data_IF_161167869214
#
_entry.id   IF_161167869214
#
_cell.length_a   1.000
_cell.length_b   1.000
_cell.length_c   1.000
_cell.angle_alpha   90.00
_cell.angle_beta   90.00
_cell.angle_gamma   90.00
#
_symmetry.space_group_name_H-M   'P 1'
#
loop_
_entity.id
_entity.type
_entity.pdbx_description
1 polymer ?
#
# COMPACT_ATOMS: atom_id res chain seq x y z
N UNK A 1 20.41 -25.32 -28.81
CA UNK A 1 19.14 -26.47 -29.32
C UNK A 1 18.37 -26.47 -28.01
N UNK A 2 17.98 -24.85 -27.49
CA UNK A 2 17.01 -24.63 -26.63
C UNK A 2 16.08 -25.42 -26.45
N UNK A 3 15.82 -26.69 -25.98
CA UNK A 3 14.60 -27.29 -25.33
C UNK A 3 13.37 -26.25 -24.63
N UNK A 4 12.66 -25.52 -25.40
CA UNK A 4 11.41 -24.86 -24.49
C UNK A 4 11.08 -25.27 -23.84
N UNK A 5 10.50 -26.06 -22.45
CA UNK A 5 10.27 -26.50 -21.75
C UNK A 5 8.87 -26.16 -21.83
N UNK A 6 7.88 -26.75 -22.46
CA UNK A 6 6.72 -26.44 -22.62
C UNK A 6 5.75 -26.17 -21.48
N UNK A 7 4.63 -25.35 -21.73
CA UNK A 7 4.06 -25.14 -20.69
C UNK A 7 2.98 -26.39 -20.08
N UNK A 8 3.30 -26.69 -18.96
CA UNK A 8 2.77 -27.72 -18.02
C UNK A 8 2.06 -26.76 -17.17
N UNK A 9 0.32 -27.39 -17.31
CA UNK A 9 -0.37 -26.96 -15.98
C UNK A 9 0.29 -27.20 -14.91
N UNK A 10 0.18 -26.84 -13.58
CA UNK A 10 0.51 -27.19 -12.34
C UNK A 10 1.97 -27.61 -11.93
N UNK A 11 2.84 -27.35 -13.22
CA UNK A 11 4.63 -27.00 -13.06
C UNK A 11 5.26 -25.48 -13.20
N UNK A 12 5.87 -25.25 -12.07
CA UNK A 12 6.61 -24.30 -12.16
C UNK A 12 8.22 -24.43 -13.06
N UNK A 13 8.37 -25.44 -13.76
CA UNK A 13 9.27 -25.52 -15.02
C UNK A 13 9.48 -24.51 -16.00
N UNK A 14 9.04 -24.51 -16.62
CA UNK A 14 8.22 -23.99 -17.84
C UNK A 14 8.89 -21.85 -17.19
N UNK A 15 8.02 -21.51 -15.76
CA UNK A 15 8.37 -20.17 -15.25
C UNK A 15 9.91 -20.33 -14.76
N UNK A 16 10.49 -21.08 -14.06
CA UNK A 16 11.65 -21.08 -13.52
C UNK A 16 12.71 -21.28 -14.02
N UNK A 17 12.41 -22.07 -14.86
CA UNK A 17 13.53 -21.63 -16.36
C UNK A 17 13.85 -20.61 -16.94
N UNK A 18 13.02 -19.67 -16.63
CA UNK A 18 12.91 -18.18 -17.76
C UNK A 18 13.05 -17.11 -16.30
N UNK A 19 13.21 -17.09 -14.97
CA UNK A 19 12.97 -16.43 -14.15
C UNK A 19 13.47 -16.62 -12.77
N UNK A 20 14.10 -16.00 -12.38
CA UNK A 20 15.02 -16.75 -10.63
C UNK A 20 13.69 -15.94 -9.88
N UNK A 21 12.41 -16.72 -9.61
CA UNK A 21 11.69 -16.20 -8.62
C UNK A 21 12.21 -16.78 -7.69
N UNK A 22 11.37 -16.60 -6.19
CA UNK A 22 12.06 -16.74 -4.83
C UNK A 22 12.24 -18.44 -4.69
N UNK A 23 10.73 -18.71 -5.04
CA UNK A 23 10.35 -20.13 -5.11
C UNK A 23 11.10 -21.16 -5.84
N UNK A 24 11.57 -20.71 -6.80
CA UNK A 24 12.21 -21.86 -7.93
C UNK A 24 13.25 -22.85 -7.50
N UNK A 25 14.05 -22.20 -6.86
CA UNK A 25 15.05 -23.00 -5.90
C UNK A 25 14.70 -24.10 -5.08
N UNK A 26 13.49 -24.21 -4.95
CA UNK A 26 12.37 -25.36 -3.96
C UNK A 26 11.13 -26.38 -4.53
N UNK A 27 10.85 -25.90 -5.74
CA UNK A 27 10.41 -26.98 -6.72
C UNK A 27 10.68 -27.11 -7.81
N UNK A 28 10.40 -28.73 -8.42
CA UNK A 28 10.65 -29.22 -9.38
C UNK A 28 11.58 -30.29 -9.54
N UNK A 29 12.79 -29.91 -9.60
CA UNK A 29 14.10 -31.18 -9.37
C UNK A 29 14.16 -31.02 -7.62
N UNK A 30 15.13 -32.33 -7.37
CA UNK A 30 15.61 -32.39 -6.62
C UNK A 30 16.37 -31.34 -5.58
N UNK A 31 17.31 -30.88 -6.91
CA UNK A 31 18.38 -29.75 -6.93
C UNK A 31 17.52 -28.34 -6.79
N UNK A 32 16.25 -28.13 -7.46
CA UNK A 32 15.44 -27.31 -7.57
C UNK A 32 15.81 -26.52 -8.83
N UNK A 33 14.81 -25.63 -9.51
CA UNK A 33 15.08 -25.10 -10.73
C UNK A 33 16.22 -23.86 -10.83
N UNK A 34 16.93 -23.73 -11.81
CA UNK A 34 18.11 -22.60 -12.15
C UNK A 34 17.56 -21.68 -13.32
N UNK A 35 17.70 -20.77 -13.41
CA UNK A 35 17.29 -20.04 -14.64
C UNK A 35 18.42 -20.07 -15.42
N UNK A 36 17.88 -19.84 -16.95
CA UNK A 36 18.79 -19.97 -17.93
C UNK A 36 19.96 -19.08 -17.96
N UNK A 37 19.29 -18.07 -17.66
CA UNK A 37 19.58 -16.10 -17.41
C UNK A 37 19.03 -15.55 -16.16
N UNK A 38 20.29 -15.13 -15.54
CA UNK A 38 19.56 -14.40 -14.68
C UNK A 38 21.08 -13.37 -14.56
N UNK A 39 20.58 -12.38 -14.18
CA UNK A 39 21.51 -10.86 -13.67
C UNK A 39 22.69 -11.45 -12.77
N UNK A 40 23.83 -10.83 -13.47
CA UNK A 40 25.72 -11.16 -12.93
C UNK A 40 25.32 -10.87 -11.18
N UNK A 41 25.87 -11.71 -10.62
CA UNK A 41 26.06 -11.57 -9.07
C UNK A 41 27.32 -10.69 -9.05
N UNK A 42 26.98 -9.84 -8.02
CA UNK A 42 28.39 -8.37 -7.35
C UNK A 42 29.23 -9.14 -6.76
N UNK A 43 30.14 -9.43 -6.27
CA UNK A 43 31.33 -9.37 -5.00
C UNK A 43 31.11 -7.73 -4.27
N UNK A 44 31.03 -7.80 -3.67
CA UNK A 44 31.10 -6.27 -2.48
C UNK A 44 32.19 -7.11 -0.94
N UNK A 45 33.12 -6.83 -1.23
CA UNK A 45 34.00 -7.26 0.24
C UNK A 45 33.87 -8.97 0.05
N UNK A 46 33.60 -9.33 1.17
CA UNK A 46 33.42 -10.81 1.57
C UNK A 46 31.68 -11.52 0.90
N UNK A 47 30.77 -10.57 0.68
CA UNK A 47 29.56 -11.17 0.44
C UNK A 47 28.98 -11.19 -0.92
N UNK A 48 28.77 -11.97 -1.66
CA UNK A 48 28.04 -12.20 -2.77
C UNK A 48 26.43 -11.96 -2.89
N UNK A 49 26.41 -10.59 -3.43
CA UNK A 49 25.07 -9.96 -3.70
C UNK A 49 24.72 -10.61 -5.18
N UNK A 50 23.60 -11.16 -4.79
CA UNK A 50 22.83 -11.96 -5.89
C UNK A 50 21.53 -10.26 -6.76
N UNK A 51 21.60 -10.25 -7.84
CA UNK A 51 21.02 -9.54 -8.69
C UNK A 51 20.59 -8.36 -8.19
N UNK A 52 21.62 -7.33 -7.98
CA UNK A 52 21.94 -5.87 -7.75
C UNK A 52 20.97 -5.09 -8.42
N UNK A 53 20.60 -4.76 -9.64
CA UNK A 53 20.04 -3.82 -10.44
C UNK A 53 18.93 -4.33 -9.73
N UNK A 54 17.85 -5.20 -9.71
CA UNK A 54 16.78 -6.07 -9.09
C UNK A 54 16.27 -5.22 -7.65
N UNK A 55 17.62 -5.74 -6.59
CA UNK A 55 17.87 -5.12 -5.55
C UNK A 55 17.34 -3.22 -5.24
N UNK A 56 18.39 -2.62 -6.32
CA UNK A 56 17.90 -1.17 -6.43
C UNK A 56 16.10 -0.97 -6.72
N UNK A 57 15.97 -1.91 -7.46
CA UNK A 57 14.01 -1.07 -7.64
C UNK A 57 13.68 -1.51 -6.56
N UNK A 58 13.78 -2.36 -5.67
CA UNK A 58 13.33 -2.81 -4.61
C UNK A 58 13.68 -1.86 -3.99
N UNK A 59 14.57 -1.61 -2.95
CA UNK A 59 15.17 0.24 -2.56
C UNK A 59 14.33 1.21 -2.71
N UNK A 60 13.96 1.58 -4.16
CA UNK A 60 12.72 2.53 -4.67
C UNK A 60 11.67 2.47 -4.48
N UNK A 61 11.06 1.60 -4.23
CA UNK A 61 9.81 0.59 -4.07
C UNK A 61 9.84 0.63 -2.66
N UNK A 62 11.00 0.56 -1.56
CA UNK A 62 10.16 0.87 -0.10
C UNK A 62 9.98 2.09 0.06
N UNK A 63 11.14 3.33 -0.41
CA UNK A 63 10.86 4.70 -0.46
C UNK A 63 9.82 4.96 -0.54
N UNK A 64 9.31 4.44 -1.83
CA UNK A 64 8.04 5.08 -2.32
C UNK A 64 6.81 4.65 -2.06
N UNK A 65 7.32 3.49 -1.24
CA UNK A 65 5.14 2.90 -0.62
C UNK A 65 5.58 3.58 0.73
N UNK A 66 6.67 3.83 1.54
CA UNK A 66 6.70 4.78 2.86
C UNK A 66 5.94 6.22 2.48
N UNK A 67 6.72 6.62 1.34
CA UNK A 67 5.49 8.18 1.08
C UNK A 67 4.10 7.91 0.94
N UNK A 68 4.11 6.80 0.13
CA UNK A 68 2.55 6.84 0.04
C UNK A 68 1.84 6.26 1.13
N UNK A 69 2.34 5.58 2.28
CA UNK A 69 1.38 5.46 3.82
C UNK A 69 1.48 6.58 4.53
N UNK A 70 2.57 7.55 4.35
CA UNK A 70 2.80 9.04 5.01
C UNK A 70 1.78 9.43 4.75
N UNK A 71 1.22 9.91 3.42
CA UNK A 71 0.31 10.65 2.59
C UNK A 71 -1.12 9.88 2.96
N UNK A 72 -0.92 8.59 3.13
CA UNK A 72 -2.39 8.09 3.11
C UNK A 72 -2.79 8.52 4.68
N UNK A 73 -2.36 8.69 5.81
CA UNK A 73 -1.68 9.19 7.10
C UNK A 73 -2.27 10.45 7.73
N UNK A 74 -1.85 11.42 6.56
CA UNK A 74 -2.23 12.63 6.80
C UNK A 74 -3.59 12.81 6.14
N UNK A 75 -4.24 12.05 5.44
CA UNK A 75 -5.88 12.52 5.78
C UNK A 75 -6.57 12.17 6.87
N UNK A 76 -7.31 13.56 6.90
CA UNK A 76 -8.31 13.13 8.74
C UNK A 76 -9.51 12.19 8.56
N UNK A 77 -10.28 12.09 7.31
CA UNK A 77 -11.27 12.04 6.87
C UNK A 77 -11.84 11.42 5.86
N UNK A 78 -10.82 10.40 5.02
CA UNK A 78 -10.75 9.81 4.01
C UNK A 78 -11.59 8.30 4.17
N UNK A 79 -12.30 7.86 3.10
CA UNK A 79 -13.22 6.86 3.64
C UNK A 79 -11.65 5.36 3.28
N UNK A 80 -12.08 4.60 4.22
CA UNK A 80 -11.29 3.48 3.85
C UNK A 80 -9.86 3.55 4.05
N UNK A 81 -9.26 4.76 4.73
CA UNK A 81 -7.83 5.29 4.99
C UNK A 81 -7.01 3.58 5.62
N UNK A 82 -7.70 3.29 6.70
CA UNK A 82 -7.07 2.16 7.27
C UNK A 82 -7.29 1.17 6.70
N UNK A 83 -7.64 0.73 5.94
CA UNK A 83 -8.02 -0.69 5.04
C UNK A 83 -7.30 -0.61 4.55
N UNK A 84 -6.83 0.67 3.34
CA UNK A 84 -5.61 1.01 2.66
C UNK A 84 -4.68 1.00 2.86
N UNK A 85 -4.45 1.47 4.42
CA UNK A 85 -2.55 1.29 4.57
C UNK A 85 -2.73 -0.15 5.02
N UNK A 86 -3.59 -0.76 5.36
CA UNK A 86 -2.84 -2.27 5.55
C UNK A 86 -2.71 -2.79 4.48
N UNK A 87 -3.41 -2.73 3.49
CA UNK A 87 -2.41 -3.32 2.17
C UNK A 87 -0.87 -2.73 1.56
N UNK A 88 -0.87 -1.19 1.78
CA UNK A 88 0.88 -0.90 1.24
C UNK A 88 1.56 -1.70 2.99
N UNK A 89 1.14 -1.62 3.96
CA UNK A 89 1.61 -2.22 4.68
C UNK A 89 2.26 -3.58 4.61
N UNK A 90 1.42 -4.28 4.00
CA UNK A 90 1.87 -5.78 3.41
C UNK A 90 2.44 -5.81 2.17
N UNK A 91 2.34 -5.04 1.31
CA UNK A 91 3.17 -4.57 0.01
C UNK A 91 4.59 -4.15 0.48
N UNK A 92 4.76 -3.47 1.80
CA UNK A 92 5.96 -3.10 2.49
C UNK A 92 6.60 -4.87 2.83
N UNK A 93 6.00 -5.44 3.44
CA UNK A 93 6.75 -6.53 4.00
C UNK A 93 6.76 -7.85 3.21
N UNK A 94 6.17 -7.77 1.71
CA UNK A 94 6.46 -8.48 0.89
C UNK A 94 7.67 -7.89 0.31
N UNK A 95 7.85 -6.99 -0.56
CA UNK A 95 9.32 -5.81 -0.71
C UNK A 95 10.42 -6.36 0.12
N UNK A 96 10.37 -6.53 1.01
CA UNK A 96 11.43 -6.68 2.62
C UNK A 96 12.03 -7.92 2.04
N UNK A 97 10.81 -8.58 2.39
CA UNK A 97 11.08 -9.73 2.19
C UNK A 97 11.96 -10.75 0.90
N UNK A 98 11.19 -10.16 -0.40
CA UNK A 98 12.03 -9.74 -1.46
C UNK A 98 13.66 -9.38 -1.51
N UNK A 99 13.71 -8.64 -1.24
CA UNK A 99 15.37 -7.99 -0.68
C UNK A 99 15.81 -8.80 0.15
N UNK A 100 15.60 -9.43 0.76
CA UNK A 100 16.41 -10.32 1.67
C UNK A 100 16.58 -12.02 1.25
N UNK A 101 15.78 -12.23 0.30
CA UNK A 101 15.48 -13.87 -0.28
C UNK A 101 16.42 -13.41 -1.92
N UNK A 102 16.30 -12.40 -2.71
CA UNK A 102 16.99 -11.78 -3.92
C UNK A 102 18.11 -11.52 -3.98
N UNK A 103 18.83 -10.71 -2.50
CA UNK A 103 20.17 -10.13 -2.24
C UNK A 103 20.39 -11.93 -1.61
N UNK A 104 20.56 -12.62 -1.35
CA UNK A 104 21.09 -13.58 -1.21
C UNK A 104 21.22 -13.89 0.22
N UNK A 105 21.09 -12.48 1.34
CA UNK A 105 21.06 -12.56 2.65
C UNK A 105 20.92 -13.35 3.03
N UNK A 106 19.69 -14.43 2.86
CA UNK A 106 19.76 -15.85 2.81
C UNK A 106 20.04 -16.43 2.01
N UNK A 107 21.17 -17.36 2.34
CA UNK A 107 21.36 -18.58 1.08
C UNK A 107 20.25 -19.40 0.60
N UNK A 108 20.36 -19.53 -0.63
CA UNK A 108 19.26 -21.02 -1.36
C UNK A 108 19.69 -22.16 -0.72
N UNK A 109 21.06 -22.47 0.15
CA UNK A 109 21.22 -23.88 0.68
C UNK A 109 21.37 -23.88 2.35
N UNK A 110 20.71 -22.51 2.88
CA UNK A 110 20.31 -22.74 4.04
C UNK A 110 19.08 -22.91 4.52
N UNK A 111 18.70 -24.14 5.53
CA UNK A 111 17.71 -24.82 6.15
C UNK A 111 16.43 -23.80 6.50
N UNK A 112 16.68 -22.72 6.23
CA UNK A 112 15.94 -21.49 6.77
C UNK A 112 15.43 -20.93 5.54
N UNK A 113 15.94 -21.18 4.19
CA UNK A 113 15.22 -20.73 2.89
C UNK A 113 13.79 -21.05 3.03
N UNK A 114 13.64 -22.34 2.95
CA UNK A 114 12.02 -22.46 2.35
C UNK A 114 10.95 -22.09 3.75
N UNK A 115 11.63 -21.86 4.66
CA UNK A 115 10.52 -21.04 5.80
C UNK A 115 10.15 -19.88 5.62
N UNK A 116 11.21 -18.92 5.20
CA UNK A 116 11.04 -17.44 4.49
C UNK A 116 10.84 -17.52 3.38
N UNK A 117 10.77 -18.51 2.45
CA UNK A 117 10.30 -18.40 0.89
C UNK A 117 8.45 -18.46 1.07
N UNK A 118 7.96 -19.36 2.04
CA UNK A 118 6.87 -19.98 2.43
C UNK A 118 6.57 -18.04 2.88
N UNK A 119 7.10 -17.96 3.87
CA UNK A 119 6.49 -16.67 4.54
C UNK A 119 6.33 -15.47 3.41
N UNK A 120 7.00 -15.50 2.88
CA UNK A 120 6.72 -14.29 1.05
C UNK A 120 6.03 -14.61 0.53
N UNK A 121 5.45 -16.30 0.07
CA UNK A 121 4.52 -16.17 -0.69
C UNK A 121 3.00 -16.41 0.06
N UNK A 122 3.06 -16.51 1.48
CA UNK A 122 1.96 -16.11 2.49
C UNK A 122 1.40 -14.70 2.25
N UNK A 123 2.68 -13.89 2.15
CA UNK A 123 2.63 -12.34 2.27
C UNK A 123 1.96 -11.86 0.81
N UNK A 124 2.45 -12.07 -0.18
CA UNK A 124 1.78 -11.81 -1.73
C UNK A 124 0.63 -12.30 -1.78
N UNK A 125 0.16 -13.42 -1.33
CA UNK A 125 -1.55 -14.18 -1.01
C UNK A 125 -2.48 -13.17 -0.48
N UNK A 126 -1.97 -12.90 0.83
CA UNK A 126 -2.40 -11.55 1.60
C UNK A 126 -2.93 -10.80 1.01
N UNK A 127 -1.40 -10.08 0.53
CA UNK A 127 -1.54 -8.73 0.00
C UNK A 127 -2.77 -9.12 -1.46
N UNK A 128 -2.63 -9.53 -2.04
CA UNK A 128 -3.72 -9.97 -2.69
C UNK A 128 -5.03 -10.14 -2.92
N UNK A 129 -5.16 -11.15 -1.74
CA UNK A 129 -6.59 -10.85 -0.57
C UNK A 129 -7.24 -9.12 -0.05
N UNK A 130 -6.13 -8.97 0.55
CA UNK A 130 -5.90 -7.57 1.00
C UNK A 130 -7.13 -6.56 0.24
N UNK A 131 -6.28 -6.81 -0.77
CA UNK A 131 -6.75 -5.75 -2.24
C UNK A 131 -7.95 -5.87 -2.59
N UNK A 132 -8.41 -7.15 -2.83
CA UNK A 132 -10.00 -7.86 -2.97
C UNK A 132 -10.64 -7.39 -1.81
N UNK A 133 -10.64 -7.07 -0.25
CA UNK A 133 -11.55 -6.42 0.26
C UNK A 133 -11.22 -5.44 0.16
N UNK A 134 -10.03 -4.68 0.11
CA UNK A 134 -10.63 -2.91 -0.29
C UNK A 134 -11.41 -2.64 -1.03
N UNK A 135 -11.79 -3.71 -2.17
CA UNK A 135 -12.52 -3.22 -3.07
C UNK A 135 -13.85 -3.47 -2.86
N UNK A 136 -14.08 -4.23 -1.52
CA UNK A 136 -15.46 -4.21 -1.66
C UNK A 136 -16.08 -2.89 -0.04
N UNK A 137 -14.95 -2.46 0.03
CA UNK A 137 -15.39 -1.54 1.28
C UNK A 137 -15.96 0.02 0.64
N UNK A 138 -15.61 0.32 -1.05
CA UNK A 138 -16.26 1.30 -1.83
C UNK A 138 -18.19 0.78 -1.73
N UNK A 139 -18.26 -0.22 -1.97
CA UNK A 139 -19.79 -0.36 -1.76
C UNK A 139 -20.42 0.21 -0.61
N UNK A 140 -19.64 0.10 0.77
CA UNK A 140 -20.48 0.90 2.03
C UNK A 140 -20.82 -0.89 2.20
N UNK A 141 -20.51 -1.93 1.93
CA UNK A 141 -21.19 -3.33 2.53
C UNK A 141 -21.03 -3.30 4.14
N UNK A 142 -19.85 -2.85 4.50
CA UNK A 142 -19.54 -2.71 6.29
C UNK A 142 -19.34 -1.37 6.01
N UNK A 143 -19.86 -0.93 6.90
CA UNK A 143 -19.49 1.07 7.63
C UNK A 143 -18.21 1.43 7.68
N UNK A 144 -17.44 1.55 6.83
CA UNK A 144 -16.11 1.97 6.71
C UNK A 144 -15.89 2.63 8.58
N UNK A 145 -14.47 2.37 8.99
CA UNK A 145 -14.10 2.59 10.01
C UNK A 145 -14.53 1.60 11.36
N UNK A 146 -15.79 0.90 11.28
CA UNK A 146 -16.01 0.33 12.17
C UNK A 146 -14.98 -0.73 12.43
N UNK A 147 -15.17 -0.83 13.68
CA UNK A 147 -14.15 -1.94 14.01
C UNK A 147 -14.46 -3.86 13.30
N UNK A 148 -15.89 -4.05 13.17
CA UNK A 148 -16.24 -5.07 12.15
C UNK A 148 -15.53 -4.97 10.30
N UNK A 149 -15.31 -3.94 10.16
CA UNK A 149 -14.63 -3.19 9.16
C UNK A 149 -12.74 -3.79 9.30
N UNK A 150 -12.55 -3.29 10.31
CA UNK A 150 -11.25 -3.05 10.30
C UNK A 150 -10.71 -5.18 10.68
N UNK A 151 -11.34 -5.34 11.60
CA UNK A 151 -11.13 -6.84 12.19
C UNK A 151 -11.17 -7.88 11.06
N UNK A 152 -12.22 -7.60 10.29
CA UNK A 152 -12.73 -8.30 9.31
C UNK A 152 -11.68 -8.61 8.05
N UNK A 153 -10.99 -7.44 8.04
CA UNK A 153 -9.65 -7.84 6.75
C UNK A 153 -8.14 -7.83 7.21
N UNK A 154 -8.31 -7.49 8.71
CA UNK A 154 -6.92 -7.91 9.39
C UNK A 154 -7.17 -9.49 9.79
N UNK A 155 -8.25 -10.27 10.37
CA UNK A 155 -8.35 -11.41 10.67
C UNK A 155 -8.34 -12.45 9.24
N UNK A 156 -8.59 -11.87 8.47
CA UNK A 156 -9.04 -12.90 6.88
C UNK A 156 -7.65 -12.69 6.11
N UNK A 157 -7.00 -11.57 6.15
CA UNK A 157 -5.43 -11.44 5.84
C UNK A 157 -4.78 -12.31 6.59
N UNK A 158 -4.65 -11.92 7.58
CA UNK A 158 -4.23 -13.14 8.62
C UNK A 158 -4.20 -14.60 8.36
N UNK A 159 -5.19 -14.83 8.40
CA UNK A 159 -6.16 -16.69 8.08
C UNK A 159 -5.43 -16.98 6.87
N UNK A 160 -5.41 -16.12 5.51
CA UNK A 160 -4.62 -16.51 3.86
C UNK A 160 -3.14 -16.74 4.07
N UNK A 161 -2.82 -15.57 4.83
CA UNK A 161 -1.44 -15.55 5.11
C UNK A 161 -0.66 -16.37 5.61
N UNK A 162 -1.59 -17.20 6.71
CA UNK A 162 -0.80 -18.59 7.70
C UNK A 162 -1.64 -19.79 6.85
N UNK A 163 -2.70 -19.75 6.34
CA UNK A 163 -2.73 -20.94 5.35
C UNK A 163 -1.87 -21.37 4.59
N UNK A 164 -1.71 -20.01 3.61
CA UNK A 164 -0.63 -20.57 2.21
C UNK A 164 0.75 -20.66 2.66
N UNK A 165 1.41 -20.10 4.00
CA UNK A 165 2.69 -20.04 4.47
C UNK A 165 2.50 -21.24 4.55
N UNK A 166 1.85 -22.29 5.47
CA UNK A 166 1.57 -23.33 6.19
C UNK A 166 1.93 -24.42 4.56
N UNK A 167 0.73 -23.93 3.76
CA UNK A 167 0.94 -24.62 2.38
C UNK A 167 2.05 -25.08 1.51
N UNK A 168 2.78 -23.58 1.47
CA UNK A 168 3.99 -23.95 0.75
C UNK A 168 5.16 -24.12 1.33
N UNK A 169 5.14 -24.49 3.15
CA UNK A 169 6.33 -25.32 3.51
C UNK A 169 6.01 -26.66 3.75
N UNK A 170 5.00 -27.08 3.57
CA UNK A 170 4.11 -28.24 3.41
C UNK A 170 4.54 -28.68 2.18
N UNK A 171 4.35 -27.99 1.50
CA UNK A 171 5.16 -28.32 -0.34
C UNK A 171 6.65 -28.14 -0.53
N UNK A 172 6.93 -27.73 0.15
CA UNK A 172 9.05 -27.59 0.46
C UNK A 172 9.32 -28.82 0.90
N UNK A 173 8.96 -29.05 1.84
CA UNK A 173 9.39 -30.25 2.96
C UNK A 173 8.40 -31.79 2.60
N UNK A 174 7.95 -31.12 1.40
CA UNK A 174 7.13 -32.93 0.99
C UNK A 174 6.00 -33.76 2.08
N UNK A 175 5.41 -32.27 2.88
CA UNK A 175 4.60 -33.18 3.64
C UNK A 175 3.18 -33.60 3.48
N UNK A 176 2.92 -34.96 3.83
CA UNK A 176 1.76 -35.60 3.61
C UNK A 176 1.14 -35.47 1.72
N UNK A 177 0.21 -34.61 1.39
CA UNK A 177 -0.04 -35.41 -0.12
C UNK A 177 0.42 -34.05 -0.69
N UNK A 178 1.36 -32.85 -0.17
CA UNK A 178 2.37 -32.04 -1.16
C UNK A 178 3.14 -32.52 -1.41
N UNK A 179 3.58 -32.50 -2.55
CA UNK A 179 5.42 -32.79 -2.83
C UNK A 179 5.98 -31.65 -4.13
N UNK A 180 7.14 -31.08 -3.67
CA UNK A 180 7.82 -30.16 -4.27
C UNK A 180 7.96 -30.78 -5.62
N UNK A 181 7.60 -31.83 -5.90
CA UNK A 181 8.06 -32.00 -7.21
C UNK A 181 7.01 -31.74 -8.27
N UNK A 182 5.88 -31.88 -7.53
CA UNK A 182 4.36 -31.70 -8.28
C UNK A 182 3.30 -30.64 -7.75
N UNK A 183 4.31 -30.03 -7.99
CA UNK A 183 3.87 -28.42 -6.65
C UNK A 183 2.07 -27.71 -7.14
N UNK A 184 0.78 -28.68 -7.84
CA UNK A 184 -0.13 -28.55 -7.83
C UNK A 184 -0.70 -27.33 -7.16
N UNK A 185 -1.29 -27.46 -6.20
CA UNK A 185 -1.63 -26.66 -5.28
C UNK A 185 -1.32 -25.66 -5.09
N UNK A 186 0.17 -25.26 -4.72
CA UNK A 186 1.02 -24.31 -4.53
C UNK A 186 1.26 -22.72 -6.23
N UNK A 187 0.94 -23.77 -7.06
CA UNK A 187 0.81 -23.45 -8.56
C UNK A 187 -0.53 -22.66 -8.69
N UNK A 188 -2.12 -23.22 -8.39
CA UNK A 188 -3.50 -22.83 -8.48
C UNK A 188 -3.42 -21.97 -7.18
N UNK A 189 -2.83 -21.80 -5.91
CA UNK A 189 -3.18 -20.39 -5.46
C UNK A 189 -2.02 -19.14 -5.62
N UNK A 190 -1.04 -19.28 -6.04
CA UNK A 190 0.36 -18.30 -6.76
C UNK A 190 -0.64 -18.04 -8.17
N UNK A 191 -1.09 -18.73 -8.93
CA UNK A 191 -1.29 -17.75 -10.16
C UNK A 191 -3.17 -17.47 -10.17
N UNK A 192 -3.54 -19.07 -9.91
CA UNK A 192 -5.19 -18.80 -10.06
C UNK A 192 -5.53 -17.79 -9.03
N UNK A 193 -5.61 -18.21 -7.96
CA UNK A 193 -6.27 -17.40 -6.46
C UNK A 193 -6.04 -16.14 -6.21
N UNK A 194 -4.74 -15.45 -6.58
CA UNK A 194 -4.05 -14.23 -6.76
C UNK A 194 -4.56 -13.60 -7.77
N UNK A 195 -4.88 -14.05 -8.84
CA UNK A 195 -4.88 -14.21 -10.44
C UNK A 195 -6.45 -13.38 -10.18
N UNK A 196 -7.16 -14.21 -9.92
CA UNK A 196 -8.75 -14.35 -9.59
C UNK A 196 -9.35 -13.11 -8.42
N UNK A 197 -8.30 -12.96 -7.23
CA UNK A 197 -8.52 -11.81 -6.58
C UNK A 197 -8.62 -10.52 -6.97
N UNK A 198 -7.40 -10.71 -7.56
CA UNK A 198 -6.94 -8.91 -8.58
C UNK A 198 -8.03 -9.01 -10.11
N UNK A 199 -8.69 -10.02 -10.53
CA UNK A 199 -9.60 -9.89 -11.38
C UNK A 199 -10.64 -8.98 -10.76
N UNK A 200 -11.23 -9.89 -9.73
CA UNK A 200 -12.40 -9.43 -9.19
C UNK A 200 -12.33 -8.10 -8.64
N UNK A 201 -11.45 -7.43 -7.62
CA UNK A 201 -11.04 -6.19 -7.41
C UNK A 201 -11.20 -5.44 -8.62
N UNK A 202 -10.58 -5.66 -9.85
CA UNK A 202 -10.73 -4.44 -10.94
C UNK A 202 -11.98 -4.70 -11.32
N UNK A 203 -13.06 -5.56 -11.47
CA UNK A 203 -14.27 -5.83 -11.79
C UNK A 203 -15.11 -4.96 -10.52
N UNK A 204 -14.84 -4.86 -9.66
CA UNK A 204 -15.72 -4.48 -8.74
C UNK A 204 -15.32 -2.75 -8.33
N UNK A 205 -13.99 -2.44 -8.89
CA UNK A 205 -13.70 -0.95 -8.93
C UNK A 205 -14.16 -0.44 -10.54
N UNK A 206 -14.18 -1.09 -11.11
CA UNK A 206 -15.15 -0.62 -12.59
C UNK A 206 -16.22 -0.62 -12.56
N UNK A 207 -17.30 -1.34 -11.47
CA UNK A 207 -18.60 -1.42 -11.53
C UNK A 207 -19.23 0.00 -10.22
N UNK A 208 -17.89 0.15 -9.43
CA UNK A 208 -18.08 1.06 -8.73
C UNK A 208 -17.73 2.61 -8.90
N UNK A 209 -16.86 2.69 -10.06
CA UNK A 209 -16.88 3.77 -10.62
C UNK A 209 -17.97 4.35 -11.76
N UNK A 210 -18.22 3.52 -12.22
CA UNK A 210 -19.25 3.44 -13.91
C UNK A 210 -20.35 3.89 -13.13
N UNK A 211 -21.01 3.03 -11.79
CA UNK A 211 -22.23 3.34 -11.41
C UNK A 211 -22.72 4.19 -10.07
N UNK A 212 -21.51 4.94 -9.09
CA UNK A 212 -21.62 5.33 -8.52
C UNK A 212 -21.19 7.14 -8.15
N UNK A 213 -19.83 6.59 -9.11
CA UNK A 213 -19.13 8.21 -9.30
C UNK A 213 -19.75 9.11 -10.55
N UNK A 214 -19.79 10.39 -9.99
CA UNK A 214 -20.13 11.32 -11.34
C UNK A 214 -18.68 11.50 -12.03
N UNK A 215 -17.35 11.47 -12.03
CA UNK A 215 -16.20 11.67 -11.89
C UNK A 215 -15.53 10.41 -12.50
N UNK A 216 -15.50 10.45 -13.98
CA UNK A 216 -14.85 9.34 -15.04
C UNK A 216 -13.62 9.02 -14.40
N UNK A 217 -12.41 10.34 -13.93
CA UNK A 217 -11.39 10.24 -13.87
C UNK A 217 -10.56 9.48 -13.52
N UNK A 218 -10.84 8.66 -12.27
CA UNK A 218 -10.35 7.06 -11.62
C UNK A 218 -10.24 6.15 -12.74
N UNK A 219 -11.48 5.91 -13.46
CA UNK A 219 -10.66 5.04 -14.68
C UNK A 219 -9.97 4.74 -15.44
N UNK A 220 -9.54 5.67 -15.21
CA UNK A 220 -7.81 6.14 -16.16
C UNK A 220 -6.66 5.59 -15.34
N UNK A 221 -7.19 5.73 -13.66
CA UNK A 221 -6.16 5.21 -12.86
C UNK A 221 -6.44 3.90 -12.81
N UNK A 222 -7.55 2.81 -12.82
CA UNK A 222 -7.37 1.78 -13.18
C UNK A 222 -6.64 0.79 -14.50
N UNK A 223 -7.40 1.68 -15.60
CA UNK A 223 -6.82 0.87 -16.84
C UNK A 223 -5.25 1.19 -16.86
N UNK A 224 -5.01 1.93 -16.19
CA UNK A 224 -3.30 2.39 -16.36
C UNK A 224 -2.54 1.84 -15.37
N UNK A 225 -3.15 0.91 -13.91
CA UNK A 225 -3.26 0.35 -13.28
C UNK A 225 -2.89 -1.53 -13.56
N UNK A 226 -3.38 -1.56 -14.08
CA UNK A 226 -3.89 -3.16 -15.40
C UNK A 226 -2.82 -3.14 -16.34
N UNK A 227 -2.90 -1.86 -17.12
CA UNK A 227 -1.88 -1.92 -18.03
C UNK A 227 -0.47 -2.36 -17.81
N UNK A 228 0.03 -1.43 -16.64
CA UNK A 228 0.93 -1.96 -15.97
C UNK A 228 1.50 -3.35 -15.35
N UNK A 229 0.55 -3.74 -14.88
CA UNK A 229 0.50 -4.86 -14.07
C UNK A 229 0.61 -6.41 -15.14
N UNK A 230 -0.20 -6.03 -15.91
CA UNK A 230 -0.01 -7.15 -17.31
C UNK A 230 1.00 -6.65 -18.23
N UNK A 231 1.38 -5.74 -18.60
CA UNK A 231 2.91 -5.75 -19.21
C UNK A 231 3.91 -6.23 -18.30
N UNK A 232 3.92 -5.97 -16.96
CA UNK A 232 5.12 -6.10 -15.70
C UNK A 232 4.57 -7.92 -16.27
N UNK A 233 3.88 -8.70 -16.36
CA UNK A 233 3.61 -10.13 -15.95
C UNK A 233 4.20 -10.53 -17.21
N UNK A 234 3.79 -10.11 -18.35
CA UNK A 234 4.29 -10.81 -19.88
C UNK A 234 6.07 -10.11 -19.80
N UNK A 235 6.62 -9.21 -19.36
CA UNK A 235 8.10 -8.81 -19.78
C UNK A 235 8.38 -10.33 -18.43
N UNK A 236 8.24 -10.15 -17.11
CA UNK A 236 8.48 -11.19 -16.63
C UNK A 236 8.47 -12.52 -17.49
N UNK A 237 7.58 -13.16 -17.40
CA UNK A 237 7.14 -14.42 -17.65
C UNK A 237 7.48 -14.64 -19.34
N UNK A 238 7.19 -14.25 -19.94
CA UNK A 238 7.68 -14.29 -21.60
C UNK A 238 8.95 -13.80 -22.27
N UNK A 239 9.37 -12.50 -21.81
CA UNK A 239 10.36 -11.69 -22.49
C UNK A 239 11.65 -11.87 -21.55
N UNK A 240 11.69 -12.36 -19.88
CA UNK A 240 12.57 -12.42 -19.13
C UNK A 240 14.09 -13.01 -19.84
N UNK A 241 14.06 -14.24 -20.91
CA UNK A 241 15.07 -14.81 -21.27
C UNK A 241 15.83 -13.83 -22.49
N UNK A 242 14.88 -12.97 -23.31
CA UNK A 242 15.39 -12.42 -24.57
C UNK A 242 16.19 -11.32 -23.60
N UNK A 243 15.21 -10.43 -22.92
CA UNK A 243 15.95 -9.49 -22.00
C UNK A 243 17.36 -9.43 -21.63
N UNK A 244 17.74 -10.60 -20.64
CA UNK A 244 18.97 -10.73 -20.15
C UNK A 244 19.82 -11.40 -20.99
N UNK A 245 19.59 -12.08 -22.32
CA UNK A 245 20.49 -11.95 -23.13
C UNK A 245 21.00 -11.10 -23.79
N UNK A 246 20.00 -9.99 -24.31
CA UNK A 246 20.18 -8.88 -24.73
C UNK A 246 21.10 -8.08 -23.95
N UNK A 247 20.69 -8.04 -22.59
CA UNK A 247 21.22 -6.75 -21.59
C UNK A 247 22.54 -7.52 -21.13
N UNK A 248 23.06 -8.50 -22.07
CA UNK A 248 24.73 -9.67 -21.73
C UNK A 248 24.59 -9.62 -19.93
N UNK A 249 23.79 -10.29 -19.12
CA UNK A 249 23.48 -10.54 -18.05
C UNK A 249 23.43 -9.61 -17.17
N UNK A 250 23.52 -7.88 -17.70
CA UNK A 250 23.12 -7.30 -16.76
C UNK A 250 22.20 -6.55 -15.92
N UNK A 251 20.89 -6.73 -16.77
CA UNK A 251 19.56 -6.61 -16.50
C UNK A 251 18.53 -8.12 -16.70
N UNK A 252 17.69 -8.30 -16.20
CA UNK A 252 17.25 -9.60 -16.44
C UNK A 252 15.23 -8.74 -16.02
N UNK A 253 14.27 -9.83 -16.90
CA UNK A 253 13.15 -9.67 -16.49
C UNK A 253 12.59 -9.40 -14.83
N UNK A 254 12.81 -9.52 -13.99
CA UNK A 254 12.53 -9.71 -12.41
C UNK A 254 12.68 -7.60 -12.42
N UNK A 255 13.64 -7.44 -13.07
CA UNK A 255 14.22 -5.86 -13.05
C UNK A 255 13.04 -5.07 -13.68
N UNK A 256 12.31 -4.81 -14.59
CA UNK A 256 11.69 -4.64 -14.96
C UNK A 256 9.88 -5.04 -14.93
N UNK A 257 10.09 -6.46 -14.86
CA UNK A 257 8.69 -6.69 -13.56
C UNK A 257 8.48 -5.83 -11.96
N UNK A 258 9.31 -5.92 -11.48
CA UNK A 258 9.54 -5.17 -10.12
C UNK A 258 8.82 -4.13 -10.49
N UNK A 259 9.37 -3.05 -11.36
CA UNK A 259 8.93 -1.85 -11.91
C UNK A 259 7.43 -1.52 -12.36
N UNK A 260 7.11 -2.37 -13.35
CA UNK A 260 6.02 -2.55 -13.51
C UNK A 260 4.81 -3.08 -12.76
N UNK A 261 5.36 -3.79 -11.69
CA UNK A 261 4.91 -3.75 -10.42
C UNK A 261 4.41 -2.65 -9.45
N UNK A 262 5.46 -1.80 -9.47
CA UNK A 262 5.76 -0.95 -8.35
C UNK A 262 4.51 -0.07 -8.92
N UNK A 263 4.46 0.70 -10.13
CA UNK A 263 4.09 1.61 -10.93
C UNK A 263 2.52 1.22 -10.86
N UNK A 264 2.11 0.04 -11.26
CA UNK A 264 0.61 -0.67 -10.87
C UNK A 264 0.48 -0.35 -9.39
N UNK A 265 1.15 -0.62 -8.33
CA UNK A 265 0.65 -0.54 -7.07
C UNK A 265 0.35 1.67 -7.09
N UNK A 266 1.49 1.99 -7.50
CA UNK A 266 1.09 3.75 -7.37
C UNK A 266 0.07 4.19 -8.10
N UNK A 267 -0.39 3.28 -9.29
CA UNK A 267 -2.01 3.52 -9.40
C UNK A 267 -2.84 3.27 -8.32
N UNK A 268 -2.86 2.13 -8.00
CA UNK A 268 -3.68 1.90 -6.65
C UNK A 268 -4.02 2.72 -5.52
N UNK A 269 -3.21 3.73 -5.48
CA UNK A 269 -2.54 4.64 -4.17
C UNK A 269 -3.44 6.27 -5.20
N UNK A 270 -3.10 6.37 -6.10
CA UNK A 270 -3.75 6.82 -7.12
C UNK A 270 -5.02 7.17 -7.22
N UNK A 271 -5.72 6.00 -7.63
CA UNK A 271 -6.63 5.76 -7.50
C UNK A 271 -7.80 6.16 -6.06
N UNK A 272 -7.44 5.40 -4.98
CA UNK A 272 -7.78 5.69 -3.90
C UNK A 272 -7.33 7.11 -3.35
N UNK A 273 -6.91 7.74 -3.51
CA UNK A 273 -6.32 8.93 -3.37
C UNK A 273 -7.65 10.01 -4.40
N UNK A 274 -8.43 9.90 -5.54
CA UNK A 274 -8.62 10.14 -6.19
C UNK A 274 -10.24 10.53 -6.06
N UNK A 275 -10.57 9.15 -5.68
CA UNK A 275 -11.74 8.61 -4.98
C UNK A 275 -12.17 9.20 -3.37
N UNK A 276 -11.34 10.04 -2.68
CA UNK A 276 -11.21 10.81 -1.44
C UNK A 276 -10.49 11.78 -1.76
N UNK A 277 -11.04 12.65 -2.76
CA UNK A 277 -10.35 14.00 -3.05
C UNK A 277 -11.59 15.20 -2.35
N UNK A 278 -13.13 15.07 -2.78
CA UNK A 278 -14.29 15.84 -2.44
C UNK A 278 -13.92 15.75 -0.74
N UNK A 279 -13.94 15.00 0.11
CA UNK A 279 -13.77 14.35 1.60
C UNK A 279 -12.96 15.79 2.03
N UNK A 280 -12.20 16.52 1.68
CA UNK A 280 -11.15 17.71 2.44
C UNK A 280 -11.95 19.19 1.80
N UNK A 281 -12.73 18.92 0.73
CA UNK A 281 -13.59 20.60 0.76
C UNK A 281 -14.65 20.90 1.86
N UNK A 282 -15.08 19.96 2.64
CA UNK A 282 -15.70 19.95 3.64
C UNK A 282 -14.90 20.33 4.78
N UNK A 283 -14.15 20.36 5.27
CA UNK A 283 -12.77 20.90 5.97
C UNK A 283 -12.20 21.98 5.89
N UNK A 284 -12.58 22.58 4.89
CA UNK A 284 -12.26 24.25 4.75
C UNK A 284 -13.41 24.95 4.82
N UNK A 285 -14.33 24.84 6.27
CA UNK A 285 -15.45 25.65 6.66
C UNK A 285 -15.50 26.39 7.87
N UNK A 286 -14.45 25.90 8.83
CA UNK A 286 -15.07 26.79 10.08
C UNK A 286 -13.71 27.86 10.02
N UNK A 287 -13.56 28.96 9.39
CA UNK A 287 -12.50 29.97 9.04
C UNK A 287 -13.46 30.53 8.17
N UNK A 288 -14.88 31.05 7.89
CA UNK A 288 -15.75 31.64 7.64
C UNK A 288 -15.40 32.76 7.89
N UNK A 289 -15.00 33.64 7.09
CA UNK A 289 -14.04 35.34 7.07
C UNK A 289 -14.71 35.84 8.51
N UNK A 290 -14.13 36.36 9.37
CA UNK A 290 -14.37 37.00 10.63
C UNK A 290 -14.34 38.36 10.08
N UNK A 291 -13.97 38.52 9.16
CA UNK A 291 -13.93 40.24 8.60
C UNK A 291 -15.30 40.51 8.48
N UNK A 292 -16.63 39.97 7.58
CA UNK A 292 -17.87 40.44 7.53
C UNK A 292 -18.33 40.88 8.55
N UNK A 293 -18.38 41.09 10.04
CA UNK A 293 -18.80 41.34 10.96
C UNK A 293 -18.60 42.61 11.77
N UNK A 294 -17.61 43.09 11.10
CA UNK A 294 -16.45 44.76 11.35
C UNK A 294 -17.96 46.00 10.99
N UNK A 295 -18.19 45.72 9.63
CA UNK A 295 -19.15 46.43 8.93
C UNK A 295 -20.92 46.97 9.37
N UNK A 296 -21.28 45.91 10.19
CA UNK A 296 -22.87 46.33 10.41
C UNK A 296 -22.57 46.90 11.89
N UNK A 297 -21.31 47.05 12.13
CA UNK A 297 -21.41 48.36 14.13
C UNK A 297 -20.37 49.76 13.61
N UNK A 298 -20.60 50.27 12.17
CA UNK A 298 -20.09 51.52 12.20
C UNK A 298 -21.00 52.22 11.89
N UNK A 299 -22.14 52.33 11.35
CA UNK A 299 -23.04 52.63 10.52
C UNK A 299 -23.93 53.78 11.78
N UNK A 300 -24.61 52.90 12.92
CA UNK A 300 -25.50 53.30 13.91
C UNK A 300 -24.89 54.78 15.20
N UNK A 301 -23.83 54.68 14.63
CA UNK A 301 -23.28 56.22 15.61
C UNK A 301 -23.26 57.43 14.56
N UNK A 302 -23.38 57.65 13.33
CA UNK A 302 -23.54 58.81 12.50
C UNK A 302 -25.05 59.46 12.31
N UNK A 303 -26.09 58.60 12.40
CA UNK A 303 -27.13 59.43 12.43
C UNK A 303 -28.26 59.41 13.48
N UNK A 304 -28.27 60.74 13.79
CA UNK A 304 -29.57 61.07 14.78
C UNK A 304 -29.18 62.27 15.87
N UNK A 305 -28.74 63.31 15.08
CA UNK A 305 -29.38 64.19 16.16
C UNK A 305 -30.65 64.56 16.54
N UNK A 306 -30.53 65.23 17.69
CA UNK A 306 -31.53 65.73 17.94
C UNK A 306 -33.02 65.91 18.21
N UNK A 307 -34.08 65.75 19.16
CA UNK A 307 -34.89 66.88 19.79
C UNK A 307 -35.72 66.00 20.56
N UNK A 308 -35.99 66.15 22.49
CA UNK A 308 -36.82 67.05 23.11
C UNK A 308 -38.48 65.60 23.77
N UNK A 309 -38.27 65.28 24.80
CA UNK A 309 -39.31 65.66 25.72
C UNK A 309 -40.04 64.08 25.56
N UNK A 310 -40.80 63.32 26.60
CA UNK A 310 -41.40 63.74 27.79
C UNK A 310 -40.87 62.70 28.92
N UNK A 311 -41.11 63.10 30.29
CA UNK A 311 -41.25 62.24 31.39
C UNK A 311 -42.40 61.35 31.79
N UNK A 312 -42.11 60.03 32.84
CA UNK A 312 -42.35 59.68 33.52
C UNK A 312 -42.09 58.78 34.21
N UNK A 313 -41.57 58.94 35.51
CA UNK A 313 -41.15 58.00 36.84
C UNK A 313 -41.17 57.03 37.29
N UNK A 314 -40.80 55.89 37.61
CA UNK A 314 -40.89 55.09 39.13
C UNK A 314 -39.46 54.66 39.38
N UNK A 315 -39.14 54.92 40.68
CA UNK A 315 -37.43 54.51 41.30
C UNK A 315 -37.55 52.96 41.52
N UNK A 316 -36.04 52.64 42.11
CA UNK A 316 -35.78 51.07 42.13
C UNK A 316 -35.61 50.73 44.07
N UNK A 317 -34.94 49.86 44.19
CA UNK A 317 -33.46 49.27 44.78
C UNK A 317 -33.21 47.83 44.29
N UNK A 318 -31.92 48.35 44.22
CA UNK A 318 -30.93 47.47 44.75
C UNK A 318 -30.80 45.89 44.60
N UNK A 319 -29.23 45.46 44.44
CA UNK A 319 -27.59 45.63 44.62
C UNK A 319 -27.49 44.10 43.95
N UNK A 320 -26.45 43.83 43.31
CA UNK A 320 -24.78 44.69 43.59
C UNK A 320 -24.02 43.86 42.38
N UNK A 321 -22.91 44.55 41.81
CA UNK A 321 -21.37 44.46 41.33
C UNK A 321 -20.99 43.02 41.39
N UNK A 322 -20.55 42.52 40.52
CA UNK A 322 -19.81 43.24 39.44
C UNK A 322 -18.54 42.30 38.41
N UNK A 323 -18.11 42.39 37.27
CA UNK A 323 -16.75 42.40 36.56
C UNK A 323 -15.98 40.86 36.84
N UNK A 324 -15.38 40.45 35.93
CA UNK A 324 -14.92 40.64 34.08
C UNK A 324 -14.50 39.72 33.68
N UNK A 325 -15.22 39.44 32.20
CA UNK A 325 -13.92 38.37 31.36
C UNK A 325 -12.91 39.22 31.39
N UNK A 326 -11.65 37.70 30.95
CA UNK A 326 -10.58 38.43 29.86
C UNK A 326 -9.93 37.14 29.37
N UNK A 327 -10.17 36.96 28.39
CA UNK A 327 -9.38 35.74 27.78
C UNK A 327 -8.03 36.86 26.88
N UNK A 328 -7.21 36.31 26.19
CA UNK A 328 -6.15 34.88 25.56
C UNK A 328 -4.90 35.11 25.81
N UNK A 329 -4.58 33.74 25.51
CA UNK A 329 -2.84 33.41 24.95
C UNK A 329 -2.02 34.12 24.33
N UNK A 330 -1.18 33.62 23.93
CA UNK A 330 -0.59 32.21 23.07
C UNK A 330 0.97 32.68 23.73
N UNK A 331 1.71 31.00 22.89
CA UNK A 331 3.16 31.15 22.38
C UNK A 331 4.41 30.59 23.22
N UNK A 332 4.52 29.36 23.05
CA UNK A 332 5.96 28.61 22.85
C UNK A 332 7.32 29.22 22.12
N UNK A 333 8.04 28.86 22.80
CA UNK A 333 9.66 28.46 22.17
C UNK A 333 10.57 28.89 23.53
N UNK A 334 11.38 27.93 23.93
CA UNK A 334 12.63 27.39 23.13
C UNK A 334 13.57 27.74 23.70
N UNK A 335 14.62 27.14 24.94
CA UNK A 335 16.03 27.08 24.48
C UNK A 335 16.66 27.09 25.81
N UNK A 336 17.77 26.12 25.84
CA UNK A 336 18.98 25.78 27.19
C UNK A 336 19.26 26.98 27.61
N UNK A 337 19.42 26.89 28.94
CA UNK A 337 21.30 26.65 29.27
C UNK A 337 20.89 26.70 30.97
N UNK A 338 22.38 26.65 31.46
CA UNK A 338 23.42 25.74 32.02
C UNK A 338 23.81 26.94 33.19
N UNK A 339 23.78 26.70 34.39
CA UNK A 339 24.60 26.84 35.43
C UNK A 339 23.98 27.86 36.84
N UNK A 340 24.23 27.51 37.73
CA UNK A 340 24.61 28.72 39.31
C UNK A 340 23.82 29.28 40.17
N UNK A 341 24.26 29.23 41.37
CA UNK A 341 23.84 30.16 41.97
C UNK A 341 23.38 29.27 43.77
N UNK A 342 24.25 29.04 44.48
CA UNK A 342 24.61 29.39 45.71
C UNK A 342 23.13 29.40 46.76
N UNK A 343 22.67 28.55 47.88
CA UNK A 343 23.25 28.26 49.16
C UNK A 343 22.83 27.54 49.90
#
# INVERSE_FOLDING_TARGET
MSTYLDFKFGSFNNTCSKVSLTLCPLVGSTDGIEPLCYSRNVKLADTLIFQPSTLIIHIIALVMTAIMIYHIRSKYTAVGRKEIAMFFYLYMLVTVMDLLLISGIIPTASNLYPYFTGVHIGLISATFWCLLLNGFVGFQFAEDGTPLSLWSIRISSFVIFLAITFLSIATFESLGPFSATNPVTLWVVFFVFNGACLLIYVILQILLVVNTLDDRWPLGDIVFGVAFFSVGQVILYVFSLNICNFAKHYIDGLFFGTIATLLSVMMVYKYWDSITKEDLEFSVGSKQNVWEVKELMGDDEMAGGGYGQQQQHLGPPGSGFGYNGNSPAPGTYGQANFYDGAH
#
